data_IF_961901319012
#
_entry.id   IF_961901319012
#
_cell.length_a   1.000
_cell.length_b   1.000
_cell.length_c   1.000
_cell.angle_alpha   90.00
_cell.angle_beta   90.00
_cell.angle_gamma   90.00
#
_symmetry.space_group_name_H-M   'P 1'
#
loop_
_entity.id
_entity.type
_entity.pdbx_description
1 polymer ?
#
# COMPACT_ATOMS: atom_id res chain seq x y z
N UNK A 1 -20.05 -18.08 5.42
CA UNK A 1 -19.26 -16.98 6.09
C UNK A 1 -18.87 -16.47 4.45
N UNK A 2 -18.50 -15.38 4.51
CA UNK A 2 -18.43 -14.92 3.47
C UNK A 2 -16.83 -14.38 3.19
N UNK A 3 -16.05 -14.61 2.55
CA UNK A 3 -14.69 -14.21 2.25
C UNK A 3 -15.02 -13.22 1.96
N UNK A 4 -13.39 -11.98 2.71
CA UNK A 4 -13.47 -10.88 1.60
C UNK A 4 -13.19 -10.91 0.56
N UNK A 5 -13.87 -10.19 -0.44
CA UNK A 5 -13.07 -10.18 -1.57
C UNK A 5 -11.82 -9.14 -1.24
N UNK A 6 -11.03 -10.28 -2.20
CA UNK A 6 -9.23 -9.49 -1.82
C UNK A 6 -9.18 -8.90 -3.69
N UNK A 7 -8.61 -8.36 -3.75
CA UNK A 7 -8.77 -7.51 -4.99
C UNK A 7 -7.22 -8.22 -5.22
N UNK A 8 -7.12 -8.96 -5.98
CA UNK A 8 -6.06 -9.67 -6.53
C UNK A 8 -5.60 -10.76 -5.61
N UNK A 9 -6.31 -10.97 -4.74
CA UNK A 9 -5.79 -11.69 -2.93
C UNK A 9 -5.30 -10.88 -2.23
N UNK A 10 -4.85 -9.37 -2.47
CA UNK A 10 -4.60 -8.97 -1.68
C UNK A 10 -5.31 -8.10 -0.28
N UNK A 11 -4.73 -8.77 0.84
CA UNK A 11 -5.80 -8.47 1.93
C UNK A 11 -6.14 -6.73 2.01
N UNK A 12 -6.84 -6.85 3.08
CA UNK A 12 -7.76 -5.23 3.12
C UNK A 12 -6.92 -4.19 3.31
N UNK A 13 -5.74 -4.51 4.32
CA UNK A 13 -4.71 -4.01 4.91
C UNK A 13 -3.79 -3.44 3.96
N UNK A 14 -3.61 -4.32 3.33
CA UNK A 14 -2.29 -4.53 2.29
C UNK A 14 -2.64 -3.35 1.25
N UNK A 15 -3.83 -3.22 0.90
CA UNK A 15 -4.80 -2.57 -0.21
C UNK A 15 -4.93 -1.39 0.74
N UNK A 16 -5.66 -1.56 1.81
CA UNK A 16 -5.22 0.42 2.78
C UNK A 16 -3.75 0.99 2.58
N UNK A 17 -3.00 0.04 2.17
CA UNK A 17 -1.63 0.87 2.61
C UNK A 17 -0.82 0.97 1.67
N UNK A 18 -1.56 0.22 0.35
CA UNK A 18 -0.49 0.85 -1.10
C UNK A 18 -1.46 1.75 -1.70
N UNK A 19 -2.67 2.16 -1.37
CA UNK A 19 -3.58 3.09 -1.37
C UNK A 19 -2.82 4.55 -0.98
N UNK A 20 -2.64 4.29 0.43
CA UNK A 20 -2.17 5.48 1.23
C UNK A 20 -0.74 5.86 0.72
N UNK A 21 0.10 5.35 -0.21
CA UNK A 21 1.25 5.21 -0.42
C UNK A 21 1.05 5.89 -1.56
N UNK A 22 0.23 5.20 -2.38
CA UNK A 22 -0.53 6.59 -3.58
C UNK A 22 -1.14 7.89 -3.31
N UNK A 23 -1.19 7.78 -2.35
CA UNK A 23 -2.33 9.33 -1.98
C UNK A 23 -1.12 10.40 -1.90
N UNK A 24 -0.15 9.11 -0.96
CA UNK A 24 1.12 10.34 -0.74
C UNK A 24 1.85 10.64 -1.89
N UNK A 25 1.55 10.13 -3.02
CA UNK A 25 2.40 10.11 -4.19
C UNK A 25 3.76 9.83 -4.26
N UNK A 26 3.89 8.32 -3.41
CA UNK A 26 4.87 7.40 -3.40
C UNK A 26 4.98 6.65 -4.84
N UNK A 27 5.23 7.43 -5.84
CA UNK A 27 5.25 7.32 -6.97
C UNK A 27 6.39 7.53 -7.62
N UNK A 28 6.76 6.95 -8.80
CA UNK A 28 8.09 7.60 -9.72
C UNK A 28 9.18 7.78 -8.86
N UNK A 29 10.02 8.79 -8.99
CA UNK A 29 11.23 8.94 -8.46
C UNK A 29 10.57 9.92 -6.78
N UNK A 30 9.26 9.85 -6.52
CA UNK A 30 8.97 10.37 -5.16
C UNK A 30 8.75 9.09 -4.10
N UNK A 31 9.06 9.42 -2.85
CA UNK A 31 9.38 8.46 -2.09
C UNK A 31 8.28 9.04 -1.02
N UNK A 32 7.67 7.60 0.55
CA UNK A 32 6.94 8.22 1.26
C UNK A 32 7.75 7.65 2.33
N UNK A 33 7.76 8.16 3.41
CA UNK A 33 8.84 7.80 4.24
C UNK A 33 8.00 6.69 5.21
N UNK A 34 8.25 5.89 6.46
CA UNK A 34 7.43 4.76 6.77
C UNK A 34 6.69 5.73 7.98
N UNK A 35 6.85 7.11 8.49
CA UNK A 35 6.50 7.61 9.82
C UNK A 35 5.12 8.16 9.54
N UNK A 36 5.66 8.87 7.89
CA UNK A 36 4.59 9.39 7.08
C UNK A 36 3.68 8.61 7.00
N UNK A 37 3.52 7.16 6.54
CA UNK A 37 2.69 6.21 6.51
C UNK A 37 2.15 5.94 7.86
N UNK A 38 2.69 5.62 8.82
CA UNK A 38 1.86 5.65 10.21
C UNK A 38 0.82 6.62 10.41
N UNK A 39 1.39 7.74 10.46
CA UNK A 39 0.36 8.86 10.48
C UNK A 39 -0.50 9.01 9.70
N UNK A 40 -0.73 8.45 8.66
CA UNK A 40 -1.63 8.11 7.45
C UNK A 40 -2.78 7.41 8.35
N UNK A 41 -2.03 6.44 8.70
CA UNK A 41 -3.13 4.88 8.78
C UNK A 41 -3.61 4.77 10.26
N UNK A 42 -4.00 6.12 11.08
CA UNK A 42 -4.32 6.11 12.50
C UNK A 42 -5.05 5.25 12.90
N UNK A 43 -5.88 4.82 11.86
CA UNK A 43 -7.19 3.42 11.98
C UNK A 43 -6.48 1.92 12.28
N UNK A 44 -5.24 2.16 12.07
CA UNK A 44 -4.59 0.58 12.34
C UNK A 44 -3.40 0.97 12.93
N UNK A 45 -3.15 -0.09 14.01
CA UNK A 45 -2.42 -0.36 15.05
C UNK A 45 -1.08 -0.03 14.47
N UNK A 46 -0.23 0.80 15.06
CA UNK A 46 1.07 1.15 14.40
C UNK A 46 2.19 -0.03 14.12
N UNK A 47 2.15 -1.24 14.78
CA UNK A 47 2.74 -2.63 14.47
C UNK A 47 2.43 -3.06 12.78
N UNK A 48 1.08 -2.85 12.94
CA UNK A 48 0.39 -3.19 11.56
C UNK A 48 0.88 -3.24 10.68
N UNK A 49 1.55 -1.83 10.36
CA UNK A 49 1.62 -1.19 9.28
C UNK A 49 3.15 -1.81 8.96
N UNK A 50 4.28 -1.72 9.39
CA UNK A 50 5.74 -2.72 9.16
C UNK A 50 5.40 -3.92 8.66
N UNK A 51 4.41 -4.49 9.04
CA UNK A 51 4.02 -6.09 8.41
C UNK A 51 3.67 -6.03 7.25
N UNK A 52 2.56 -4.55 7.16
CA UNK A 52 1.67 -4.62 5.71
C UNK A 52 3.23 -4.27 4.02
N UNK A 53 3.55 -3.58 5.11
CA UNK A 53 5.05 -3.01 4.24
C UNK A 53 5.99 -4.19 3.46
N UNK A 54 5.99 -5.11 4.65
CA UNK A 54 6.94 -5.73 4.57
C UNK A 54 6.19 -7.12 2.88
N UNK A 55 5.05 -7.19 3.61
CA UNK A 55 4.40 -8.28 2.44
C UNK A 55 4.19 -7.37 1.37
N UNK A 56 3.81 -5.96 0.73
CA UNK A 56 3.58 -5.39 -0.24
C UNK A 56 5.26 -5.38 -0.83
N UNK A 57 6.33 -5.78 -0.43
CA UNK A 57 7.67 -5.34 -0.60
C UNK A 57 8.13 -6.80 -1.39
N UNK A 58 7.65 -7.96 -0.68
CA UNK A 58 7.54 -9.18 -0.77
C UNK A 58 7.12 -9.64 -2.30
N UNK A 59 6.27 -8.85 -2.36
CA UNK A 59 5.08 -9.50 -3.62
C UNK A 59 5.52 -8.18 -4.59
N UNK A 60 6.43 -7.54 -4.62
CA UNK A 60 6.72 -6.54 -5.71
C UNK A 60 6.09 -5.80 -6.11
N UNK A 61 5.02 -5.50 -4.85
CA UNK A 61 4.64 -4.31 -5.03
C UNK A 61 5.24 -2.32 -4.81
N UNK A 62 5.96 -2.53 -3.81
CA UNK A 62 6.56 -1.44 -3.56
C UNK A 62 8.03 -1.52 -3.11
N UNK A 63 9.22 -0.45 -3.48
CA UNK A 63 10.58 -0.53 -3.71
C UNK A 63 10.74 0.07 -2.01
N UNK A 64 11.22 -0.92 -1.26
CA UNK A 64 11.75 0.48 -0.02
C UNK A 64 13.67 0.32 0.07
N UNK A 65 13.99 2.04 0.22
CA UNK A 65 15.24 2.37 -0.17
C UNK A 65 15.34 2.78 1.26
N UNK A 66 17.14 2.71 2.08
CA UNK A 66 17.09 2.77 3.34
C UNK A 66 17.84 4.67 2.78
N UNK A 67 17.58 5.82 2.93
CA UNK A 67 18.14 6.80 3.10
C UNK A 67 18.26 7.49 4.54
N UNK A 68 19.15 7.48 4.80
CA UNK A 68 19.97 7.94 5.93
C UNK A 68 19.43 7.89 7.17
N UNK A 69 18.80 6.54 7.18
CA UNK A 69 18.34 5.78 8.16
C UNK A 69 16.79 5.88 8.10
N UNK A 70 16.57 6.30 7.00
CA UNK A 70 14.89 6.08 6.71
C UNK A 70 14.79 5.32 6.12
N UNK A 71 13.49 4.77 6.08
CA UNK A 71 12.90 3.57 4.86
C UNK A 71 11.80 4.73 3.92
N UNK A 72 12.92 5.12 2.65
CA UNK A 72 11.77 5.68 1.69
C UNK A 72 10.82 4.52 0.69
N UNK A 73 9.69 4.86 0.68
CA UNK A 73 8.71 3.78 -0.02
C UNK A 73 8.16 4.52 -1.11
N UNK A 74 8.46 3.37 -2.32
CA UNK A 74 7.27 4.06 -3.48
C UNK A 74 7.05 2.85 -4.31
N UNK A 75 6.17 3.33 -4.82
CA UNK A 75 5.17 2.09 -5.72
C UNK A 75 5.36 1.76 -7.07
N UNK A 76 6.05 0.47 -7.15
CA UNK A 76 6.43 -0.08 -8.54
C UNK A 76 5.56 -0.16 -9.26
N UNK A 77 5.51 -0.43 -10.66
CA UNK A 77 4.57 -0.36 -11.70
C UNK A 77 3.64 -1.66 -11.66
N UNK A 78 3.94 -3.02 -10.84
CA UNK A 78 3.27 -3.83 -10.77
C UNK A 78 2.33 -3.35 -9.26
N UNK A 79 2.75 -2.42 -8.76
CA UNK A 79 1.86 -1.73 -7.66
C UNK A 79 1.08 -1.14 -8.28
N UNK A 80 1.25 -0.34 -9.09
CA UNK A 80 0.19 0.25 -10.09
C UNK A 80 -0.68 -0.23 -10.13
N UNK A 81 -0.13 -1.60 -10.83
CA UNK A 81 -1.52 -2.14 -11.79
C UNK A 81 -2.17 -2.77 -10.81
N UNK A 82 -1.81 -3.37 -9.73
CA UNK A 82 -2.71 -3.64 -8.53
C UNK A 82 -3.29 -2.57 -8.26
N UNK A 83 -3.04 -1.58 -8.27
CA UNK A 83 -4.00 -0.31 -7.60
C UNK A 83 -5.09 -0.04 -8.15
N UNK A 84 -4.80 -0.26 -9.70
CA UNK A 84 -6.09 -0.08 -11.18
C UNK A 84 -6.96 -0.85 -10.65
N UNK A 85 -6.75 -1.89 -10.27
CA UNK A 85 -7.73 -3.23 -10.23
C UNK A 85 -8.24 -2.76 -8.96
N UNK A 86 -7.89 -2.48 -7.93
CA UNK A 86 -8.50 -2.06 -6.40
C UNK A 86 -9.43 -1.08 -7.14
N UNK A 87 -8.98 0.19 -7.12
CA UNK A 87 -10.32 0.98 -7.74
C UNK A 87 -11.38 0.97 -8.50
N UNK A 88 -11.13 0.11 -9.61
CA UNK A 88 -11.95 -0.46 -10.47
C UNK A 88 -12.93 -1.29 -9.43
N UNK A 89 -12.44 -2.02 -9.04
CA UNK A 89 -13.78 -2.93 -7.59
C UNK A 89 -14.17 -2.50 -6.79
N UNK A 90 -13.78 -1.13 -6.59
CA UNK A 90 -14.59 -0.17 -5.82
C UNK A 90 -15.19 0.64 -6.58
N UNK A 91 -15.04 1.17 -7.70
CA UNK A 91 -16.50 1.62 -8.51
C UNK A 91 -17.04 1.03 -8.39
N UNK A 92 -17.32 -0.22 -9.25
CA UNK A 92 -18.09 -1.20 -9.27
C UNK A 92 -18.74 -1.28 -8.21
N UNK A 93 -18.20 -1.71 -7.19
CA UNK A 93 -19.40 -1.22 -5.72
C UNK A 93 -20.35 -0.88 -5.54
N UNK A 94 -19.61 0.72 -6.09
CA UNK A 94 -20.62 1.85 -5.44
C UNK A 94 -21.78 2.06 -6.75
N UNK A 95 -21.81 1.07 -7.84
CA UNK A 95 -22.98 1.33 -8.40
C UNK A 95 -24.14 0.16 -7.54
#
# INVERSE_FOLDING_TARGET
MKTMPQADGLPELQATTLLTIWKLKGIGGNTVDEDQLKAELTNEPPENVPSAIQLLQSQGFIEIRDLEGRKAISITPLGLAILRKIEEDRLQELK
#
